data_IF_622419104561
#
_entry.id   IF_622419104561
#
_cell.length_a   1.000
_cell.length_b   1.000
_cell.length_c   1.000
_cell.angle_alpha   90.00
_cell.angle_beta   90.00
_cell.angle_gamma   90.00
#
_symmetry.space_group_name_H-M   'P 1'
#
loop_
_entity.id
_entity.type
_entity.pdbx_description
1 polymer ?
#
# COMPACT_ATOMS: atom_id res chain seq x y z
N UNK A 1 29.27 -19.60 3.96
CA UNK A 1 28.94 -18.80 3.33
C UNK A 1 28.02 -17.39 3.77
N UNK A 2 27.35 -17.32 4.28
CA UNK A 2 26.59 -16.60 4.68
C UNK A 2 26.82 -15.28 4.94
N UNK A 3 28.34 -15.06 5.78
CA UNK A 3 28.89 -14.26 6.00
C UNK A 3 29.35 -12.74 5.03
N UNK A 4 29.75 -13.57 3.72
CA UNK A 4 30.36 -12.74 2.57
C UNK A 4 28.76 -11.94 1.62
N UNK A 5 28.10 -12.68 1.61
CA UNK A 5 26.63 -11.52 1.24
C UNK A 5 26.01 -10.34 2.48
N UNK A 6 26.29 -10.75 3.16
CA UNK A 6 25.88 -9.37 3.94
C UNK A 6 26.87 -8.37 4.01
N UNK A 7 28.14 -8.92 3.68
CA UNK A 7 29.38 -7.50 3.72
C UNK A 7 28.81 -6.53 1.70
N UNK A 8 28.47 -7.77 0.97
CA UNK A 8 28.55 -7.04 -0.23
C UNK A 8 27.25 -6.56 -0.28
N UNK A 9 26.32 -6.97 0.47
CA UNK A 9 24.60 -6.18 0.92
C UNK A 9 25.16 -4.39 1.76
N UNK A 10 25.97 -4.42 1.91
CA UNK A 10 26.56 -3.06 3.20
C UNK A 10 27.35 -2.21 2.52
N UNK A 11 27.95 -2.64 1.41
CA UNK A 11 28.64 -2.13 0.48
C UNK A 11 27.68 -1.49 -0.67
N UNK A 12 26.48 -2.25 -0.96
CA UNK A 12 26.02 -1.49 -1.98
C UNK A 12 25.03 -1.16 -1.65
N UNK A 13 24.81 -0.71 -0.30
CA UNK A 13 23.34 -0.11 0.06
C UNK A 13 24.58 1.10 0.43
N UNK A 14 25.40 1.48 1.07
CA UNK A 14 26.69 2.68 1.26
C UNK A 14 26.85 3.40 0.43
N UNK A 15 27.08 2.43 -0.93
CA UNK A 15 27.24 3.20 -2.56
C UNK A 15 25.80 3.47 -2.86
N UNK A 16 24.50 3.23 -2.91
CA UNK A 16 23.58 3.96 -2.76
C UNK A 16 23.08 4.86 -2.37
N UNK A 17 23.45 5.04 -1.10
CA UNK A 17 23.29 6.69 -0.33
C UNK A 17 24.02 7.51 -0.85
N UNK A 18 25.84 7.30 -0.76
CA UNK A 18 26.05 8.23 -1.32
C UNK A 18 25.97 8.94 -2.68
N UNK A 19 25.56 7.89 -3.56
CA UNK A 19 25.11 8.27 -5.04
C UNK A 19 23.97 9.41 -4.30
N UNK A 20 22.93 8.73 -4.09
CA UNK A 20 21.77 10.01 -3.53
C UNK A 20 21.83 11.41 -2.62
N UNK A 21 22.60 10.81 -1.63
CA UNK A 21 23.35 12.62 -1.32
C UNK A 21 23.92 12.78 -2.25
N UNK A 22 24.91 12.64 -2.78
CA UNK A 22 25.26 13.71 -4.23
C UNK A 22 24.23 14.08 -5.02
N UNK A 23 23.50 13.54 -5.28
CA UNK A 23 22.68 13.68 -6.59
C UNK A 23 21.30 15.06 -6.07
N UNK A 24 21.05 14.53 -4.69
CA UNK A 24 20.04 15.28 -4.11
C UNK A 24 20.21 16.44 -2.82
N UNK A 25 21.39 16.11 -2.40
CA UNK A 25 21.81 17.46 -1.00
C UNK A 25 22.64 17.69 -1.14
N UNK A 26 23.62 17.60 -2.41
CA UNK A 26 24.56 18.94 -2.75
C UNK A 26 24.30 19.83 -3.45
N UNK A 27 24.80 21.23 -2.85
CA UNK A 27 24.22 22.58 -3.71
C UNK A 27 24.80 22.27 -4.94
N UNK A 28 25.95 21.99 -5.50
CA UNK A 28 26.20 21.51 -6.81
C UNK A 28 25.97 20.69 -7.53
N UNK A 29 25.04 20.11 -7.45
CA UNK A 29 24.21 19.25 -7.84
C UNK A 29 23.05 19.86 -8.79
N UNK A 30 22.41 19.49 -10.16
CA UNK A 30 21.73 19.87 -10.64
C UNK A 30 20.44 19.57 -10.41
N UNK A 31 20.48 18.28 -9.83
CA UNK A 31 18.53 17.72 -9.14
C UNK A 31 18.56 18.45 -7.30
N UNK A 32 19.62 19.24 -7.10
CA UNK A 32 19.38 19.53 -5.17
C UNK A 32 18.05 20.42 -5.21
N UNK A 33 17.28 20.21 -4.01
CA UNK A 33 15.99 20.38 -4.02
C UNK A 33 15.88 21.57 -3.15
N UNK A 34 16.12 22.12 -4.36
CA UNK A 34 15.93 23.56 -3.84
C UNK A 34 14.63 24.09 -3.41
N UNK A 35 13.68 23.67 -3.28
CA UNK A 35 12.15 23.94 -2.70
C UNK A 35 12.32 23.42 -1.56
N UNK A 36 13.11 22.60 -0.89
CA UNK A 36 13.29 22.29 0.90
C UNK A 36 13.63 23.89 1.23
N UNK A 37 13.20 24.52 2.36
CA UNK A 37 13.52 25.84 2.96
C UNK A 37 14.00 25.68 4.55
N UNK A 38 14.61 26.13 5.18
CA UNK A 38 15.06 26.18 6.47
C UNK A 38 15.30 24.68 7.18
N UNK A 39 14.77 24.18 8.26
CA UNK A 39 15.34 22.75 8.89
C UNK A 39 15.97 22.12 7.77
N UNK A 40 14.43 21.56 7.11
CA UNK A 40 14.80 20.17 6.05
C UNK A 40 16.20 20.84 5.00
N UNK A 41 16.11 21.57 4.93
CA UNK A 41 17.11 22.06 3.83
C UNK A 41 18.76 22.03 4.48
N UNK A 42 19.03 22.54 5.73
CA UNK A 42 19.89 22.42 6.27
C UNK A 42 20.80 20.89 6.62
N UNK A 43 19.77 19.79 7.22
CA UNK A 43 19.57 18.81 7.23
C UNK A 43 20.33 17.80 5.90
N UNK A 44 19.40 18.08 4.69
CA UNK A 44 19.54 16.96 3.89
C UNK A 44 21.12 17.96 3.29
N UNK A 45 21.76 19.20 3.41
CA UNK A 45 22.96 19.37 3.39
C UNK A 45 24.00 19.22 4.25
N UNK A 46 23.58 18.59 5.53
CA UNK A 46 24.81 18.12 6.34
C UNK A 46 24.55 16.85 6.81
N UNK A 47 23.64 16.17 5.67
CA UNK A 47 23.41 14.60 5.93
C UNK A 47 24.88 13.91 5.45
N UNK A 48 24.72 12.69 6.98
CA UNK A 48 26.07 11.95 6.65
C UNK A 48 25.35 10.51 6.18
N UNK A 49 26.88 9.81 5.71
CA UNK A 49 25.80 7.93 5.93
C UNK A 49 25.05 7.33 7.29
N UNK A 50 25.63 7.98 7.92
CA UNK A 50 25.28 7.23 9.56
C UNK A 50 23.99 7.97 10.41
N UNK A 51 23.63 9.10 9.72
CA UNK A 51 22.48 9.82 9.38
C UNK A 51 21.35 10.20 8.55
N UNK A 52 21.74 9.37 7.40
CA UNK A 52 21.11 9.06 6.51
C UNK A 52 19.42 8.65 6.23
N UNK A 53 19.21 7.52 6.72
CA UNK A 53 18.10 7.01 7.34
C UNK A 53 16.70 8.24 7.77
N UNK A 54 17.13 8.34 9.21
CA UNK A 54 17.08 9.12 10.33
C UNK A 54 16.31 10.54 9.58
N UNK A 55 17.38 11.10 8.67
CA UNK A 55 17.18 12.41 8.14
C UNK A 55 16.36 12.63 7.37
N UNK A 56 16.58 11.58 5.79
CA UNK A 56 15.72 11.66 4.76
C UNK A 56 14.16 10.92 5.15
N UNK A 57 13.70 10.36 5.87
CA UNK A 57 12.87 9.47 6.62
C UNK A 57 11.88 9.83 7.19
N UNK A 58 12.54 11.46 7.81
CA UNK A 58 11.80 12.42 8.84
C UNK A 58 11.71 13.40 8.30
N UNK A 59 12.55 14.58 8.27
CA UNK A 59 12.37 16.28 8.11
C UNK A 59 12.73 16.01 6.91
N UNK A 60 13.43 15.80 5.58
CA UNK A 60 13.58 16.04 4.51
C UNK A 60 12.47 15.38 3.63
N UNK A 61 11.82 13.51 4.24
CA UNK A 61 10.36 13.51 3.56
C UNK A 61 9.01 14.11 3.96
N UNK A 62 9.20 14.99 5.22
CA UNK A 62 8.16 15.67 5.58
C UNK A 62 8.08 17.34 4.54
N UNK A 63 8.98 17.89 4.39
CA UNK A 63 9.43 18.75 3.71
C UNK A 63 9.25 18.62 2.26
N UNK A 64 9.00 17.40 1.96
CA UNK A 64 9.35 17.10 0.45
C UNK A 64 7.27 17.07 0.24
N UNK A 65 6.85 16.34 1.04
CA UNK A 65 5.57 16.47 1.14
C UNK A 65 4.72 17.09 1.15
N UNK A 66 5.08 18.26 1.64
CA UNK A 66 5.11 19.87 2.14
C UNK A 66 4.76 20.56 1.17
N UNK A 67 5.75 20.13 0.42
CA UNK A 67 5.56 21.28 -1.06
C UNK A 67 5.12 20.27 -2.13
N UNK A 68 5.18 18.87 -2.21
CA UNK A 68 4.25 18.16 -3.09
C UNK A 68 3.05 18.37 -2.74
N UNK A 69 2.51 19.10 -1.99
CA UNK A 69 0.85 18.77 -2.25
C UNK A 69 0.38 20.74 -2.15
N UNK A 70 1.23 21.70 -2.44
CA UNK A 70 1.49 22.50 -3.16
C UNK A 70 0.97 22.89 -4.73
N UNK A 71 1.68 23.88 -5.23
CA UNK A 71 1.23 24.10 -6.84
C UNK A 71 2.05 22.83 -7.28
N UNK A 72 3.00 21.36 -7.54
CA UNK A 72 2.94 20.47 -7.74
C UNK A 72 1.42 19.39 -7.99
N UNK A 73 1.12 19.45 -6.85
CA UNK A 73 -0.37 18.79 -6.56
C UNK A 73 -1.45 19.43 -7.84
N UNK A 74 -1.46 20.78 -7.63
CA UNK A 74 -2.73 21.90 -8.53
C UNK A 74 -2.11 21.32 -9.84
N UNK A 75 -0.95 21.77 -10.76
CA UNK A 75 -0.37 21.27 -11.80
C UNK A 75 -0.91 19.80 -12.13
N UNK A 76 -0.70 18.43 -11.27
CA UNK A 76 -0.61 17.38 -11.59
C UNK A 76 -2.49 17.40 -12.07
N UNK A 77 -3.16 18.14 -11.00
CA UNK A 77 -4.90 18.21 -10.44
C UNK A 77 -5.37 18.77 -12.34
N UNK A 78 -4.61 19.16 -13.09
CA UNK A 78 -5.20 19.93 -14.18
C UNK A 78 -4.34 19.69 -15.28
N UNK A 79 -3.41 18.16 -15.04
CA UNK A 79 -3.06 17.66 -15.99
C UNK A 79 -3.59 16.80 -16.53
N UNK A 80 -3.86 16.19 -17.46
CA UNK A 80 -4.50 14.14 -17.92
C UNK A 80 -3.87 13.54 -17.49
N UNK A 81 -3.36 13.41 -16.44
CA UNK A 81 -2.68 12.41 -15.91
C UNK A 81 -3.65 12.41 -14.49
N UNK A 82 -4.14 13.23 -14.04
CA UNK A 82 -5.29 13.09 -12.91
C UNK A 82 -6.44 12.48 -13.58
N UNK A 83 -6.75 13.05 -14.66
CA UNK A 83 -8.19 12.23 -15.63
C UNK A 83 -7.90 10.60 -15.52
N UNK A 84 -6.90 9.84 -15.68
CA UNK A 84 -6.65 9.28 -15.87
C UNK A 84 -6.58 8.60 -14.83
N UNK A 85 -6.24 8.89 -13.36
CA UNK A 85 -6.23 8.71 -12.16
C UNK A 85 -7.54 8.77 -11.76
N UNK A 86 -8.53 9.24 -11.51
CA UNK A 86 -10.07 9.06 -12.03
C UNK A 86 -10.83 8.46 -13.09
N UNK A 87 -10.31 7.88 -13.89
CA UNK A 87 -10.73 6.74 -14.53
C UNK A 87 -10.64 5.34 -13.60
N UNK A 88 -9.18 5.59 -13.39
CA UNK A 88 -8.84 4.46 -12.15
C UNK A 88 -9.59 3.65 -10.75
N UNK A 89 -10.21 5.36 -10.44
CA UNK A 89 -11.03 5.21 -8.86
C UNK A 89 -12.70 5.07 -9.40
N UNK A 90 -12.55 5.36 -10.72
CA UNK A 90 -14.28 4.91 -11.09
C UNK A 90 -14.37 3.22 -11.61
N UNK A 91 -12.93 3.06 -12.01
CA UNK A 91 -12.76 1.58 -12.31
C UNK A 91 -12.50 0.55 -11.09
N UNK A 92 -12.08 1.11 -9.91
CA UNK A 92 -12.03 0.67 -8.72
C UNK A 92 -13.11 0.82 -7.75
N UNK A 93 -13.97 1.55 -8.36
CA UNK A 93 -15.24 1.04 -7.36
C UNK A 93 -16.75 0.28 -8.13
N UNK A 94 -15.92 -0.25 -9.26
CA UNK A 94 -16.89 -1.05 -9.79
C UNK A 94 -17.42 -2.09 -9.13
N UNK A 95 -19.07 -2.59 -9.27
CA UNK A 95 -19.14 -3.58 -8.25
C UNK A 95 -18.65 -5.38 -8.86
N UNK A 96 -18.14 -5.85 -7.63
CA UNK A 96 -17.70 -7.07 -8.14
C UNK A 96 -18.22 -7.92 -7.79
N UNK A 97 -18.62 -8.82 -8.97
CA UNK A 97 -19.34 -9.83 -9.25
C UNK A 97 -18.09 -11.28 -8.66
N UNK A 98 -19.24 -12.48 -8.31
CA UNK A 98 -18.55 -13.84 -8.51
C UNK A 98 -17.73 -13.99 -9.82
N UNK A 99 -18.58 -13.72 -10.78
CA UNK A 99 -18.22 -13.94 -12.14
C UNK A 99 -16.74 -13.79 -12.08
N UNK A 100 -15.98 -12.43 -11.06
CA UNK A 100 -14.81 -12.06 -11.58
C UNK A 100 -13.60 -12.82 -10.71
N UNK A 101 -14.21 -14.38 -10.21
CA UNK A 101 -12.98 -15.40 -9.62
C UNK A 101 -13.64 -16.43 -10.10
N UNK A 102 -12.43 -17.31 -9.83
CA UNK A 102 -12.02 -19.07 -10.54
C UNK A 102 -12.13 -19.11 -8.57
N UNK A 103 -13.08 -20.39 -8.20
CA UNK A 103 -13.05 -20.93 -6.77
C UNK A 103 -12.18 -22.26 -7.38
N UNK A 104 -11.42 -21.94 -6.43
CA UNK A 104 -10.60 -23.58 -6.24
C UNK A 104 -10.27 -24.55 -5.06
N UNK A 105 -10.42 -24.28 -4.09
CA UNK A 105 -10.70 -25.10 -3.27
C UNK A 105 -10.55 -24.53 -1.88
N UNK A 106 -11.55 -25.22 -1.32
CA UNK A 106 -12.21 -24.71 0.42
C UNK A 106 -10.69 -25.14 1.20
N UNK A 107 -10.03 -24.21 1.25
CA UNK A 107 -8.68 -23.92 3.05
C UNK A 107 -9.37 -24.56 4.27
N UNK A 108 -10.52 -24.22 4.50
CA UNK A 108 -10.88 -24.44 5.89
C UNK A 108 -12.85 -23.89 5.99
N UNK A 109 -13.11 -24.34 7.22
CA UNK A 109 -14.49 -24.27 7.67
C UNK A 109 -14.74 -23.62 9.12
N UNK A 110 -15.36 -22.74 9.17
CA UNK A 110 -16.00 -21.73 10.01
C UNK A 110 -17.03 -21.88 10.87
N UNK A 111 -17.37 -21.33 12.48
CA UNK A 111 -18.19 -20.95 12.44
C UNK A 111 -19.58 -20.27 12.03
N UNK A 112 -19.45 -19.89 11.15
CA UNK A 112 -20.29 -18.98 9.96
C UNK A 112 -20.23 -18.97 8.62
N UNK A 113 -19.31 -19.45 8.21
CA UNK A 113 -18.92 -20.38 6.75
C UNK A 113 -18.10 -20.85 6.62
N UNK A 114 -17.56 -20.70 5.41
CA UNK A 114 -15.98 -21.29 4.75
C UNK A 114 -15.28 -20.24 3.92
N UNK A 115 -13.73 -20.96 4.12
CA UNK A 115 -12.45 -20.12 3.55
C UNK A 115 -12.60 -20.77 2.49
N UNK A 116 -12.46 -20.05 1.21
CA UNK A 116 -11.98 -21.11 -0.29
C UNK A 116 -10.73 -20.22 -0.47
N UNK A 117 -9.85 -21.17 -1.53
CA UNK A 117 -8.46 -19.99 -2.82
C UNK A 117 -9.62 -19.76 -3.59
N UNK A 118 -9.35 -18.42 -3.55
CA UNK A 118 -10.10 -17.78 -5.39
C UNK A 118 -8.74 -17.05 -6.12
N UNK A 119 -9.08 -17.41 -7.49
CA UNK A 119 -8.07 -16.39 -8.36
C UNK A 119 -8.82 -15.47 -9.37
N UNK A 120 -8.46 -14.31 -9.62
CA UNK A 120 -8.83 -13.26 -10.23
C UNK A 120 -8.70 -13.63 -11.38
N UNK A 121 -9.77 -13.21 -12.15
CA UNK A 121 -9.51 -14.24 -13.70
C UNK A 121 -8.91 -12.98 -14.37
N UNK A 122 -8.91 -11.87 -14.41
CA UNK A 122 -8.22 -10.81 -14.98
C UNK A 122 -6.49 -10.90 -14.35
N UNK A 123 -6.16 -10.95 -13.35
CA UNK A 123 -4.65 -10.92 -13.02
C UNK A 123 -4.08 -11.83 -12.66
N UNK A 124 -4.72 -13.10 -12.45
CA UNK A 124 -4.41 -14.87 -11.98
C UNK A 124 -4.20 -14.82 -10.80
N UNK A 125 -3.87 -13.70 -10.34
CA UNK A 125 -3.65 -13.58 -8.88
C UNK A 125 -4.79 -14.33 -7.64
N UNK A 126 -4.20 -14.71 -6.85
CA UNK A 126 -4.59 -15.74 -5.88
C UNK A 126 -5.01 -14.95 -4.17
N UNK A 127 -6.04 -15.46 -4.09
CA UNK A 127 -6.31 -15.05 -2.58
C UNK A 127 -7.02 -15.42 -1.65
N UNK A 128 -7.60 -15.89 -0.87
CA UNK A 128 -8.21 -16.26 0.42
C UNK A 128 -9.64 -15.59 0.53
N UNK A 129 -10.89 -16.29 0.52
CA UNK A 129 -12.48 -15.41 0.51
C UNK A 129 -12.72 -16.31 1.66
N UNK A 130 -13.44 -15.72 1.99
CA UNK A 130 -14.45 -15.77 3.81
C UNK A 130 -15.57 -15.58 3.28
N UNK A 131 -16.33 -16.71 2.86
CA UNK A 131 -17.86 -16.95 2.83
C UNK A 131 -18.32 -17.18 4.15
N UNK A 132 -19.54 -15.94 4.12
CA UNK A 132 -20.56 -15.94 5.01
C UNK A 132 -21.15 -16.31 4.72
N UNK A 133 -22.55 -17.24 5.64
CA UNK A 133 -23.79 -17.49 5.48
C UNK A 133 -24.55 -16.60 6.09
N UNK A 134 -25.58 -15.52 5.00
CA UNK A 134 -26.72 -14.63 6.27
C UNK A 134 -27.22 -15.36 7.51
N UNK A 135 -27.83 -16.74 6.48
CA UNK A 135 -28.64 -17.28 7.27
C UNK A 135 -27.95 -17.12 9.04
N UNK A 136 -26.79 -18.02 8.91
CA UNK A 136 -26.39 -18.37 10.29
C UNK A 136 -25.51 -16.81 11.07
N UNK A 137 -25.38 -16.12 10.53
CA UNK A 137 -25.01 -14.84 10.70
C UNK A 137 -26.52 -13.96 11.25
N UNK A 138 -27.83 -14.05 11.13
CA UNK A 138 -28.74 -13.65 11.60
C UNK A 138 -29.02 -14.31 13.10
N UNK A 139 -29.15 -15.52 12.83
CA UNK A 139 -29.59 -16.65 13.95
C UNK A 139 -28.52 -16.51 15.36
N UNK A 140 -27.32 -16.49 15.05
CA UNK A 140 -26.36 -16.07 15.69
C UNK A 140 -25.75 -14.91 16.39
N UNK A 141 -26.85 -13.85 15.81
CA UNK A 141 -26.53 -11.62 15.63
C UNK A 141 -25.29 -11.60 15.38
N UNK A 142 -24.46 -11.93 14.43
CA UNK A 142 -23.00 -12.30 14.54
C UNK A 142 -22.66 -11.14 13.45
N UNK A 143 -23.65 -10.19 13.13
CA UNK A 143 -23.47 -9.32 12.29
C UNK A 143 -22.44 -8.00 12.55
N UNK A 144 -22.72 -7.53 13.38
CA UNK A 144 -22.08 -6.85 14.51
C UNK A 144 -20.22 -6.74 14.44
N UNK A 145 -20.19 -8.62 14.69
CA UNK A 145 -18.44 -9.02 14.64
C UNK A 145 -18.34 -8.98 13.04
N UNK A 146 -18.54 -9.36 12.12
CA UNK A 146 -18.28 -9.70 10.79
C UNK A 146 -17.92 -8.48 10.54
N UNK A 147 -19.02 -7.07 10.53
CA UNK A 147 -18.92 -5.35 10.43
C UNK A 147 -17.70 -5.50 10.81
N UNK A 148 -16.97 -5.64 12.20
CA UNK A 148 -16.15 -5.14 12.59
C UNK A 148 -14.70 -5.48 12.36
N UNK A 149 -15.07 -7.06 11.95
CA UNK A 149 -13.45 -7.42 11.35
C UNK A 149 -13.43 -7.13 9.68
N UNK A 150 -14.68 -6.96 9.16
CA UNK A 150 -14.44 -6.10 7.86
C UNK A 150 -13.78 -4.21 8.55
N UNK A 151 -14.14 -3.67 9.28
CA UNK A 151 -13.67 -2.31 9.22
C UNK A 151 -12.12 -2.58 10.28
N UNK A 152 -11.73 -3.29 10.69
CA UNK A 152 -10.13 -3.56 10.92
C UNK A 152 -9.46 -4.07 9.55
N UNK A 153 -9.63 -4.82 9.21
CA UNK A 153 -9.50 -5.50 7.88
C UNK A 153 -9.10 -4.38 6.84
N UNK A 154 -10.04 -3.29 6.81
CA UNK A 154 -10.06 -1.60 5.53
C UNK A 154 -8.51 -0.97 6.30
N UNK A 155 -8.85 -0.67 7.81
CA UNK A 155 -8.48 0.52 8.17
C UNK A 155 -6.54 -0.40 8.27
N UNK A 156 -6.43 -1.49 8.33
CA UNK A 156 -4.94 -2.12 8.06
C UNK A 156 -4.22 -2.28 7.95
N UNK A 157 -3.87 -0.96 6.82
CA UNK A 157 -3.19 -1.34 5.80
C UNK A 157 -1.52 -2.09 6.15
N UNK A 158 -0.85 -2.47 6.55
CA UNK A 158 0.45 -2.97 7.04
C UNK A 158 0.83 -3.94 6.24
N UNK A 159 1.88 -3.53 5.45
CA UNK A 159 2.70 -4.23 5.36
C UNK A 159 2.76 -6.13 5.23
N UNK A 160 2.77 -6.01 6.26
CA UNK A 160 3.15 -7.81 6.91
C UNK A 160 1.73 -8.46 6.95
N UNK A 161 0.28 -7.75 6.55
CA UNK A 161 -1.11 -8.74 6.44
C UNK A 161 -1.07 -8.30 4.85
N UNK A 162 -1.09 -9.39 3.94
CA UNK A 162 -1.91 -9.14 3.30
C UNK A 162 -3.20 -9.12 2.54
N UNK A 163 -3.56 -7.57 2.93
CA UNK A 163 -4.86 -7.45 3.05
C UNK A 163 -5.61 -6.57 2.31
N UNK A 164 -5.88 -6.92 0.79
CA UNK A 164 -6.96 -6.44 0.12
C UNK A 164 -8.18 -6.88 0.46
N UNK A 165 -8.89 -6.30 1.55
CA UNK A 165 -10.27 -6.42 1.69
C UNK A 165 -10.97 -5.86 0.74
N UNK A 166 -11.81 -7.47 0.13
CA UNK A 166 -13.01 -6.09 -1.33
C UNK A 166 -13.87 -7.34 -0.43
N UNK A 167 -14.95 -6.80 -0.17
CA UNK A 167 -16.50 -6.67 0.25
C UNK A 167 -16.80 -7.06 -1.22
N UNK A 168 -17.65 -8.41 -1.45
CA UNK A 168 -18.72 -8.67 -2.03
C UNK A 168 -20.34 -9.29 -1.29
N UNK A 169 -21.11 -9.48 -2.16
CA UNK A 169 -22.65 -9.26 -1.71
C UNK A 169 -23.57 -10.33 -2.45
N UNK A 170 -23.28 -11.78 -2.22
CA UNK A 170 -24.15 -12.41 -3.36
C UNK A 170 -25.39 -12.66 -2.36
N UNK A 171 -26.49 -13.36 -3.57
CA UNK A 171 -27.51 -14.14 -3.20
C UNK A 171 -27.59 -14.91 -1.98
N UNK A 172 -27.06 -15.80 -1.79
CA UNK A 172 -26.95 -16.47 -0.31
C UNK A 172 -25.60 -16.48 0.31
N UNK A 173 -24.96 -15.35 0.15
CA UNK A 173 -23.79 -15.18 1.08
C UNK A 173 -23.23 -13.87 0.81
N UNK A 174 -22.39 -13.49 2.16
CA UNK A 174 -21.35 -12.35 1.87
C UNK A 174 -20.14 -12.96 1.80
N UNK A 175 -19.08 -12.10 1.26
CA UNK A 175 -18.11 -12.72 0.87
C UNK A 175 -17.30 -11.44 1.43
N UNK A 176 -15.87 -11.65 2.06
CA UNK A 176 -15.27 -10.85 2.07
C UNK A 176 -13.04 -11.84 2.01
N UNK A 177 -13.05 -11.35 0.44
CA UNK A 177 -11.50 -11.32 0.31
C UNK A 177 -10.54 -10.64 0.88
#
# INVERSE_FOLDING_TARGET
>A
MSCMTGIWLKVQQKTRRGKHMNKYCKADSKNFLTFLTDEPADKCKNVTDATFEEVMKSKVQDGVREYLKGKPFTDYQESPFFDKFLQWKEYEKQPINDKYFYEFRTLGKGGFGEVCAVQVKNTGQMYACKKLCKKRLKKKKGEKMALLEKKILEKVTAFFWSTWAMPMTTRPTCALL
#
